data_IF_489027351424
#
_entry.id   IF_489027351424
#
_cell.length_a   1.000
_cell.length_b   1.000
_cell.length_c   1.000
_cell.angle_alpha   90.00
_cell.angle_beta   90.00
_cell.angle_gamma   90.00
#
_symmetry.space_group_name_H-M   'P 1'
#
loop_
_entity.id
_entity.type
_entity.pdbx_description
1 polymer ?
#
# COMPACT_ATOMS: atom_id res chain seq x y z
N UNK A 1 10.80 -15.68 6.86
CA UNK A 1 9.59 -16.17 6.57
C UNK A 1 9.67 -15.86 5.03
N UNK A 2 8.54 -17.30 4.83
CA UNK A 2 8.75 -17.79 3.79
C UNK A 2 8.13 -16.38 2.85
N UNK A 3 8.27 -16.66 1.30
CA UNK A 3 7.61 -15.59 0.26
C UNK A 3 6.57 -15.98 -0.41
N UNK A 4 5.07 -15.45 0.36
CA UNK A 4 4.68 -15.87 -0.38
C UNK A 4 4.20 -15.07 -1.23
N UNK A 5 3.47 -16.04 -2.64
CA UNK A 5 3.39 -15.58 -3.97
C UNK A 5 2.45 -14.43 -4.25
N UNK A 6 1.93 -13.66 -4.55
CA UNK A 6 0.68 -12.27 -4.82
C UNK A 6 -0.27 -13.15 -5.52
N UNK A 7 -0.16 -14.32 -6.45
CA UNK A 7 -0.76 -14.85 -6.66
C UNK A 7 -1.77 -16.19 -6.52
N UNK A 8 -1.03 -16.25 -5.29
CA UNK A 8 -1.72 -17.33 -4.20
C UNK A 8 -2.65 -16.35 -2.98
N UNK A 9 -2.58 -15.06 -3.00
CA UNK A 9 -3.39 -14.30 -1.89
C UNK A 9 -4.83 -13.45 -3.01
N UNK A 10 -4.37 -12.79 -4.41
CA UNK A 10 -5.35 -12.54 -5.05
C UNK A 10 -5.95 -13.61 -5.96
N UNK A 11 -7.08 -14.34 -5.15
CA UNK A 11 -7.90 -15.75 -6.22
C UNK A 11 -9.45 -14.61 -6.47
N UNK A 12 -10.13 -15.65 -7.49
CA UNK A 12 -10.86 -14.81 -7.16
C UNK A 12 -12.55 -14.59 -6.90
N UNK A 13 -12.55 -15.39 -5.64
CA UNK A 13 -13.39 -14.84 -4.78
C UNK A 13 -13.21 -13.38 -4.22
N UNK A 14 -12.08 -12.80 -4.31
CA UNK A 14 -11.94 -11.44 -3.83
C UNK A 14 -12.58 -10.62 -4.58
N UNK A 15 -13.40 -9.89 -4.43
CA UNK A 15 -13.95 -9.26 -4.84
C UNK A 15 -14.05 -8.07 -5.79
N UNK A 16 -12.63 -6.85 -4.77
CA UNK A 16 -12.20 -5.92 -5.26
C UNK A 16 -10.44 -6.31 -5.78
N UNK A 17 -9.85 -7.28 -6.89
CA UNK A 17 -8.55 -7.18 -6.72
C UNK A 17 -7.26 -5.82 -6.56
N UNK A 18 -8.44 -5.06 -7.45
CA UNK A 18 -7.09 -3.97 -7.55
C UNK A 18 -6.72 -3.61 -6.31
N UNK A 19 -7.37 -3.55 -5.14
CA UNK A 19 -7.09 -2.66 -3.80
C UNK A 19 -6.10 -3.02 -3.65
N UNK A 20 -5.18 -4.57 -3.89
CA UNK A 20 -4.29 -5.15 -3.49
C UNK A 20 -2.78 -5.17 -4.38
N UNK A 21 -2.98 -4.41 -5.31
CA UNK A 21 -1.90 -4.69 -6.43
C UNK A 21 -1.00 -3.88 -6.49
N UNK A 22 -1.31 -2.51 -5.56
CA UNK A 22 -0.01 -1.13 -5.07
C UNK A 22 -0.14 -0.45 -6.33
N UNK A 23 -0.80 -0.08 -7.74
CA UNK A 23 -0.96 0.42 -8.59
C UNK A 23 -1.62 1.57 -8.86
N UNK A 24 -2.25 2.02 -7.39
CA UNK A 24 -3.30 3.24 -7.36
C UNK A 24 -2.46 4.68 -8.18
N UNK A 25 -3.47 5.52 -8.35
CA UNK A 25 -3.28 6.55 -9.06
C UNK A 25 -2.10 7.62 -7.88
N UNK A 26 -1.22 8.37 -8.38
CA UNK A 26 -0.31 8.28 -7.42
C UNK A 26 0.99 7.58 -6.82
N UNK A 27 0.47 6.36 -6.85
CA UNK A 27 1.40 5.39 -6.30
C UNK A 27 3.07 5.80 -6.47
N UNK A 28 3.75 5.84 -5.59
CA UNK A 28 5.65 6.34 -6.37
C UNK A 28 6.26 5.03 -6.20
N UNK A 29 6.94 4.14 -7.08
CA UNK A 29 7.58 3.04 -7.16
C UNK A 29 9.44 3.30 -7.13
N UNK A 30 9.66 3.99 -5.99
CA UNK A 30 11.35 4.05 -6.00
C UNK A 30 12.15 2.94 -5.96
N UNK A 31 13.25 2.75 -6.31
CA UNK A 31 13.57 1.61 -6.10
C UNK A 31 14.29 1.38 -4.37
N UNK A 32 14.32 0.21 -3.95
CA UNK A 32 14.29 0.04 -2.99
C UNK A 32 15.36 0.44 -2.27
N UNK A 33 16.98 -0.01 -3.15
CA UNK A 33 18.44 0.17 -2.97
C UNK A 33 18.91 1.87 -2.66
N UNK A 34 18.16 2.43 -3.29
CA UNK A 34 18.07 3.70 -3.15
C UNK A 34 18.10 4.51 -2.11
N UNK A 35 17.19 3.82 -1.27
CA UNK A 35 16.11 4.49 0.03
C UNK A 35 16.96 4.46 1.19
N UNK A 36 17.74 5.09 1.89
CA UNK A 36 18.27 4.99 3.41
C UNK A 36 17.15 4.87 4.45
N UNK A 37 16.20 5.40 4.19
CA UNK A 37 14.82 5.31 5.68
C UNK A 37 13.60 4.54 4.37
N UNK A 38 13.00 4.09 4.82
CA UNK A 38 11.53 3.46 4.58
C UNK A 38 10.42 3.73 5.43
N UNK A 39 9.45 4.12 4.56
CA UNK A 39 8.19 4.20 5.80
C UNK A 39 7.10 3.32 4.67
N UNK A 40 6.58 3.09 6.11
CA UNK A 40 4.67 2.58 6.09
C UNK A 40 3.94 3.49 6.36
N UNK A 41 2.95 3.98 6.13
CA UNK A 41 2.11 4.71 6.54
C UNK A 41 0.40 3.50 6.31
N UNK A 42 0.37 3.84 7.51
CA UNK A 42 -0.83 2.68 7.96
C UNK A 42 -2.11 3.23 8.05
N UNK A 43 -3.14 2.62 7.94
CA UNK A 43 -4.08 3.46 8.10
C UNK A 43 -5.54 2.25 8.42
N UNK A 44 -5.83 2.17 9.59
CA UNK A 44 -6.92 1.23 10.01
C UNK A 44 -8.33 1.02 9.50
N UNK A 45 -8.53 1.28 8.35
CA UNK A 45 -9.34 1.14 7.66
C UNK A 45 -9.13 0.47 6.13
N UNK A 46 -10.49 0.15 5.47
CA UNK A 46 -10.14 -0.72 4.06
C UNK A 46 -9.72 0.70 3.25
N UNK A 47 -9.59 0.12 2.09
CA UNK A 47 -8.85 0.97 0.98
C UNK A 47 -9.69 1.76 0.59
N UNK A 48 -11.10 2.12 0.40
CA UNK A 48 -11.93 3.21 0.04
C UNK A 48 -12.18 4.10 0.62
N UNK A 49 -11.89 3.95 2.27
CA UNK A 49 -11.89 4.82 3.05
C UNK A 49 -10.55 5.88 3.22
N UNK A 50 -9.53 4.85 3.74
CA UNK A 50 -7.87 4.99 3.70
C UNK A 50 -7.14 5.99 2.47
N UNK A 51 -7.95 5.81 1.22
CA UNK A 51 -6.95 6.52 0.15
C UNK A 51 -7.88 7.48 -0.32
N UNK A 52 -9.42 8.18 0.67
CA UNK A 52 -9.88 9.20 1.03
C UNK A 52 -9.37 10.21 1.50
N UNK A 53 -8.36 9.36 2.61
CA UNK A 53 -7.32 10.57 3.79
C UNK A 53 -6.83 11.71 3.20
N UNK A 54 -7.36 12.82 3.10
CA UNK A 54 -6.36 14.22 2.43
C UNK A 54 -5.01 14.16 3.37
N UNK A 55 -5.21 14.34 4.57
CA UNK A 55 -4.10 14.13 5.34
C UNK A 55 -2.83 12.80 5.01
N UNK A 56 -3.18 11.73 5.03
CA UNK A 56 -2.67 10.71 4.54
C UNK A 56 -2.17 10.74 3.34
N UNK A 57 -2.66 11.04 2.18
CA UNK A 57 -1.93 11.32 0.83
C UNK A 57 -0.89 12.68 1.06
N UNK A 58 -1.40 13.70 2.08
CA UNK A 58 -0.40 15.05 1.90
C UNK A 58 1.13 14.24 2.48
N UNK A 59 0.75 13.59 3.75
CA UNK A 59 2.19 13.29 4.31
C UNK A 59 2.70 12.25 3.83
N UNK A 60 2.17 11.16 2.85
CA UNK A 60 3.05 10.68 1.68
C UNK A 60 3.59 11.44 0.56
N UNK A 61 2.90 11.84 -0.19
CA UNK A 61 3.52 12.80 -1.10
C UNK A 61 5.31 13.58 -0.43
N UNK A 62 5.08 14.18 0.75
CA UNK A 62 5.64 14.79 1.42
C UNK A 62 7.05 13.93 1.57
N UNK A 63 7.17 12.78 2.59
CA UNK A 63 7.66 12.03 2.42
C UNK A 63 8.88 11.39 1.06
N UNK A 64 7.85 10.84 0.08
CA UNK A 64 8.67 10.61 -1.32
C UNK A 64 9.11 11.32 -1.96
N UNK A 65 8.67 12.68 -2.49
CA UNK A 65 9.24 14.34 -2.38
C UNK A 65 10.75 14.26 -1.37
N UNK A 66 11.39 13.90 -0.78
CA UNK A 66 12.54 13.76 0.32
C UNK A 66 13.37 12.66 -1.04
N UNK A 67 14.93 13.32 -0.83
CA UNK A 67 15.87 12.13 -1.69
C UNK A 67 16.34 11.45 -0.64
N UNK A 68 16.77 10.04 -0.96
CA UNK A 68 17.07 8.78 0.22
C UNK A 68 15.70 8.13 0.58
N UNK A 69 14.32 8.70 0.81
CA UNK A 69 13.57 8.46 1.33
C UNK A 69 12.49 7.82 0.77
N UNK A 70 11.37 6.27 0.52
CA UNK A 70 10.77 5.81 0.02
C UNK A 70 9.37 5.77 1.11
N UNK A 71 8.72 6.19 0.75
CA UNK A 71 7.10 5.45 1.37
C UNK A 71 6.48 5.09 0.58
N UNK A 72 5.53 3.91 1.74
CA UNK A 72 4.65 2.89 0.83
C UNK A 72 3.47 3.01 2.19
N UNK A 73 2.09 2.78 1.38
CA UNK A 73 0.72 3.01 2.29
C UNK A 73 0.36 1.56 2.27
N UNK A 74 -0.51 0.74 3.73
CA UNK A 74 -1.04 -0.25 3.94
C UNK A 74 -1.79 0.60 4.35
N UNK A 75 -3.55 -0.31 3.88
CA UNK A 75 -4.44 -0.50 4.44
C UNK A 75 -5.32 -1.59 5.27
N UNK A 76 -6.46 -1.55 6.21
CA UNK A 76 -6.95 -2.50 6.53
C UNK A 76 -7.19 -3.26 5.19
N UNK A 77 -7.05 -4.48 5.38
CA UNK A 77 -7.61 -5.86 4.49
C UNK A 77 -8.97 -5.92 4.37
N UNK A 78 -9.80 -5.61 3.80
CA UNK A 78 -11.62 -5.98 3.92
C UNK A 78 -11.43 -7.48 4.02
N UNK A 79 -12.53 -8.29 4.81
CA UNK A 79 -12.77 -9.48 4.72
C UNK A 79 -12.32 -10.55 4.10
N UNK A 80 -13.17 -10.42 2.88
CA UNK A 80 -12.55 -11.41 1.58
C UNK A 80 -11.10 -11.82 1.41
N UNK A 81 -10.21 -10.56 1.81
CA UNK A 81 -8.77 -11.43 2.00
C UNK A 81 -8.46 -11.53 3.30
N UNK A 82 -8.85 -10.76 4.43
CA UNK A 82 -8.38 -10.34 5.55
C UNK A 82 -8.78 -11.56 6.58
N UNK A 83 -10.06 -12.73 6.59
CA UNK A 83 -10.19 -13.52 7.26
C UNK A 83 -9.88 -14.85 6.70
N UNK A 84 -8.73 -14.93 5.75
CA UNK A 84 -8.18 -15.75 4.88
C UNK A 84 -6.76 -15.81 5.92
#
# INVERSE_FOLDING_TARGET
MAKVAVENLITPEIVKPARYLGNELGSHHKPWESSQVRWVLTYPEIYELGASNLGHIILYNILNAQSGQLCDRAYLPAPDLGTK
#
